data_IF_821558745359
#
_entry.id   IF_821558745359
#
_cell.length_a   1.000
_cell.length_b   1.000
_cell.length_c   1.000
_cell.angle_alpha   90.00
_cell.angle_beta   90.00
_cell.angle_gamma   90.00
#
_symmetry.space_group_name_H-M   'P 1'
#
loop_
_entity.id
_entity.type
_entity.pdbx_description
1 polymer ?
#
# COMPACT_ATOMS: atom_id res chain seq x y z
N UNK A 1 16.49 21.67 5.44
CA UNK A 1 16.46 20.26 6.21
C UNK A 1 14.92 20.12 6.24
N UNK A 2 13.98 19.08 6.06
CA UNK A 2 13.15 18.47 6.26
C UNK A 2 12.94 17.82 7.58
N UNK A 3 12.19 18.46 8.73
CA UNK A 3 11.80 17.81 10.33
C UNK A 3 11.60 16.56 10.37
N UNK A 4 11.81 15.92 11.49
CA UNK A 4 11.33 14.67 11.46
C UNK A 4 9.80 14.63 11.39
N UNK A 5 9.15 15.39 12.13
CA UNK A 5 7.80 15.36 12.07
C UNK A 5 7.21 15.81 11.15
N UNK A 6 7.67 16.39 10.29
CA UNK A 6 6.97 16.26 8.49
C UNK A 6 7.33 15.34 7.87
N UNK A 7 8.56 14.56 8.11
CA UNK A 7 8.52 13.55 7.15
C UNK A 7 7.77 12.05 7.43
N UNK A 8 7.41 12.14 8.66
CA UNK A 8 6.18 11.36 8.92
C UNK A 8 5.17 11.48 8.57
N UNK A 9 4.65 12.58 8.73
CA UNK A 9 3.56 13.19 7.89
C UNK A 9 3.30 13.03 6.46
N UNK A 10 4.43 12.73 5.58
CA UNK A 10 4.04 12.66 4.84
C UNK A 10 4.53 11.03 4.33
N UNK A 11 4.74 10.41 5.07
CA UNK A 11 4.95 9.21 5.23
C UNK A 11 3.37 8.80 5.74
N UNK A 12 2.70 8.99 6.27
CA UNK A 12 1.44 8.43 6.82
C UNK A 12 0.79 8.86 5.58
N UNK A 13 0.61 10.02 4.97
CA UNK A 13 0.01 10.25 3.28
C UNK A 13 0.36 9.34 2.20
N UNK A 14 1.66 9.08 2.22
CA UNK A 14 2.01 8.31 1.42
C UNK A 14 1.61 7.21 1.16
N UNK A 15 1.26 6.49 2.90
CA UNK A 15 0.50 5.41 2.89
C UNK A 15 -0.74 4.74 3.00
N UNK A 16 -1.36 6.00 2.96
CA UNK A 16 -3.10 6.34 2.91
C UNK A 16 -2.97 6.12 1.52
N UNK A 17 -2.76 7.19 0.82
CA UNK A 17 -2.83 6.84 -0.51
C UNK A 17 -2.31 5.77 -1.26
N UNK A 18 -1.17 5.03 -1.12
CA UNK A 18 -0.95 3.62 -1.37
C UNK A 18 -1.70 2.23 -0.74
N UNK A 19 -2.32 2.50 0.61
CA UNK A 19 -3.69 1.75 0.58
C UNK A 19 -4.25 1.84 -0.03
N UNK A 20 -5.34 2.83 -0.08
CA UNK A 20 -6.32 3.27 -1.58
C UNK A 20 -5.62 2.86 -2.73
N UNK A 21 -4.64 3.18 -2.67
CA UNK A 21 -4.35 2.23 -4.67
C UNK A 21 -4.55 1.28 -4.17
N UNK A 22 -4.06 0.17 -3.46
CA UNK A 22 -4.45 -1.46 -3.04
C UNK A 22 -5.32 -1.67 -3.13
N UNK A 23 -6.28 -1.20 -2.43
CA UNK A 23 -7.71 -1.41 -2.66
C UNK A 23 -7.62 -1.50 -3.99
N UNK A 24 -8.45 -0.63 -4.58
CA UNK A 24 -8.97 -0.28 -5.33
C UNK A 24 -8.19 -0.90 -6.67
N UNK A 25 -6.94 -1.52 -6.95
CA UNK A 25 -6.75 -2.55 -7.44
C UNK A 25 -6.85 -4.19 -7.45
N UNK A 26 -7.68 -4.18 -5.81
CA UNK A 26 -8.17 -5.64 -5.83
C UNK A 26 -9.71 -5.68 -5.84
N UNK A 27 -10.57 -4.67 -6.55
CA UNK A 27 -11.77 -4.44 -6.62
C UNK A 27 -12.36 -5.15 -7.88
N UNK A 28 -11.40 -5.26 -8.85
CA UNK A 28 -11.91 -6.39 -9.92
C UNK A 28 -12.00 -7.90 -9.20
N UNK A 29 -10.77 -8.71 -9.08
CA UNK A 29 -10.86 -9.86 -8.28
C UNK A 29 -11.87 -9.79 -6.97
N UNK A 30 -12.20 -8.85 -6.19
CA UNK A 30 -13.51 -9.11 -5.60
C UNK A 30 -14.95 -9.09 -6.01
N UNK A 31 -14.45 -7.94 -7.22
CA UNK A 31 -16.19 -8.82 -8.09
C UNK A 31 -16.12 -9.85 -8.93
N UNK A 32 -15.11 -10.60 -9.28
CA UNK A 32 -14.90 -11.52 -9.76
C UNK A 32 -15.34 -12.61 -9.01
N UNK A 33 -14.62 -12.89 -7.30
CA UNK A 33 -15.28 -13.76 -6.66
C UNK A 33 -16.64 -13.42 -6.34
N UNK A 34 -17.21 -12.64 -5.75
CA UNK A 34 -18.55 -11.96 -5.73
C UNK A 34 -19.50 -12.84 -6.75
N UNK A 35 -19.06 -12.57 -8.09
CA UNK A 35 -20.06 -13.18 -9.55
C UNK A 35 -20.24 -14.38 -9.34
N UNK A 36 -19.14 -15.03 -8.74
CA UNK A 36 -18.55 -16.55 -8.80
C UNK A 36 -19.66 -16.96 -7.27
N UNK A 37 -19.71 -16.67 -6.57
CA UNK A 37 -20.52 -16.95 -5.89
C UNK A 37 -21.94 -16.60 -5.54
N UNK A 38 -22.10 -15.57 -6.06
CA UNK A 38 -23.83 -14.72 -6.12
C UNK A 38 -24.90 -15.53 -7.22
N UNK A 39 -24.24 -16.46 -8.20
CA UNK A 39 -25.15 -16.29 -9.32
C UNK A 39 -25.28 -15.01 -9.63
N UNK A 40 -26.79 -15.05 -10.67
CA UNK A 40 -27.37 -14.12 -10.91
C UNK A 40 -28.64 -13.57 -10.10
N UNK A 41 -28.38 -13.65 -8.91
CA UNK A 41 -28.93 -12.89 -7.88
C UNK A 41 -28.41 -11.13 -7.64
N UNK A 42 -29.49 -10.26 -8.57
CA UNK A 42 -28.47 -8.80 -7.93
C UNK A 42 -28.76 -8.24 -6.85
N UNK A 43 -29.71 -9.27 -5.86
CA UNK A 43 -29.30 -8.30 -4.46
C UNK A 43 -28.52 -9.21 -3.60
N UNK A 44 -28.16 -10.53 -3.64
CA UNK A 44 -27.28 -10.64 -2.77
C UNK A 44 -25.74 -10.38 -3.42
N UNK A 45 -25.19 -10.03 -4.68
CA UNK A 45 -24.36 -9.71 -5.22
C UNK A 45 -23.84 -8.06 -4.96
N UNK A 46 -24.63 -7.09 -4.40
CA UNK A 46 -24.55 -6.12 -4.13
C UNK A 46 -24.29 -6.56 -2.42
N UNK A 47 -25.07 -6.82 -1.61
CA UNK A 47 -24.75 -7.29 -0.49
C UNK A 47 -23.10 -8.25 0.02
N UNK A 48 -23.13 -8.74 -1.13
CA UNK A 48 -21.80 -9.75 -0.35
C UNK A 48 -20.42 -9.07 -1.00
N UNK A 49 -20.41 -7.73 -1.88
CA UNK A 49 -19.89 -7.27 -2.52
C UNK A 49 -19.28 -6.15 -1.39
N UNK A 50 -20.21 -5.47 -0.97
CA UNK A 50 -20.43 -4.34 0.24
C UNK A 50 -19.70 -4.84 1.32
N UNK A 51 -20.13 -5.99 1.87
CA UNK A 51 -19.76 -6.56 3.00
C UNK A 51 -18.02 -7.06 2.72
N UNK A 52 -17.20 -7.87 1.45
CA UNK A 52 -16.25 -8.42 1.03
C UNK A 52 -15.69 -7.29 1.14
N UNK A 53 -15.98 -6.24 0.38
CA UNK A 53 -14.72 -4.64 0.38
C UNK A 53 -14.36 -4.20 1.82
N UNK A 54 -16.17 -3.92 2.26
CA UNK A 54 -15.28 -3.43 3.64
C UNK A 54 -14.85 -4.37 5.01
N UNK A 55 -14.64 -5.82 4.70
CA UNK A 55 -13.89 -6.56 5.35
C UNK A 55 -12.43 -6.66 5.02
N UNK A 56 -12.15 -6.72 3.33
CA UNK A 56 -10.87 -6.62 3.02
C UNK A 56 -10.35 -5.17 2.72
N UNK A 57 -11.27 -3.82 3.18
CA UNK A 57 -10.48 -2.56 3.37
C UNK A 57 -10.31 -2.93 4.86
N UNK A 58 -10.88 -3.16 5.99
CA UNK A 58 -10.40 -3.09 7.56
C UNK A 58 -9.40 -3.78 7.40
N UNK A 59 -8.96 -5.34 7.05
CA UNK A 59 -8.09 -6.35 6.87
C UNK A 59 -6.62 -5.62 6.21
N UNK A 60 -6.64 -4.95 5.51
CA UNK A 60 -5.71 -4.50 4.56
C UNK A 60 -5.49 -2.79 5.28
N UNK A 61 -6.24 -2.35 6.00
CA UNK A 61 -5.94 -1.32 6.38
C UNK A 61 -4.99 -1.82 7.94
N UNK A 62 -5.45 -2.32 8.37
CA UNK A 62 -4.82 -2.88 9.73
C UNK A 62 -3.32 -3.19 8.91
N UNK A 63 -3.30 -3.96 8.25
CA UNK A 63 -2.04 -4.60 7.34
C UNK A 63 -1.13 -3.80 6.78
N UNK A 64 -1.65 -2.53 6.24
CA UNK A 64 -0.96 -1.38 6.15
C UNK A 64 -0.48 -0.17 6.72
N UNK A 65 -1.21 -0.39 8.20
CA UNK A 65 -0.58 0.32 9.15
C UNK A 65 0.43 -0.35 9.62
N UNK A 66 0.19 -1.56 10.02
CA UNK A 66 1.75 -2.02 10.69
C UNK A 66 2.69 -2.29 9.57
N UNK A 67 2.30 -2.40 8.16
CA UNK A 67 3.86 -2.07 7.38
C UNK A 67 4.36 -0.78 7.38
N UNK A 68 3.22 0.40 7.59
CA UNK A 68 3.84 1.14 7.40
C UNK A 68 4.51 1.98 9.28
N UNK A 69 4.19 1.11 9.98
CA UNK A 69 4.68 1.43 11.48
C UNK A 69 6.39 1.10 11.64
N UNK A 70 6.04 -0.40 10.80
CA UNK A 70 7.43 -1.29 10.38
C UNK A 70 8.52 -1.26 9.69
N UNK A 71 8.26 -0.76 8.60
CA UNK A 71 8.90 -0.29 7.54
C UNK A 71 9.00 1.22 6.93
N UNK A 72 7.88 1.86 6.74
CA UNK A 72 7.87 3.16 6.40
C UNK A 72 8.37 4.33 6.89
N UNK A 73 8.15 4.17 8.85
CA UNK A 73 8.19 5.07 9.35
C UNK A 73 10.13 5.18 10.01
N UNK A 74 10.40 3.75 9.68
CA UNK A 74 11.95 3.78 10.02
C UNK A 74 12.56 3.87 8.54
N UNK A 75 12.47 4.04 7.44
CA UNK A 75 12.99 4.30 6.63
C UNK A 75 13.28 5.88 6.20
N UNK A 76 11.37 6.51 6.79
CA UNK A 76 11.52 7.77 6.59
C UNK A 76 12.19 8.78 7.88
N UNK A 77 12.47 8.12 9.01
CA UNK A 77 13.83 8.12 9.90
C UNK A 77 14.86 7.96 9.68
N UNK A 78 15.94 7.04 9.68
CA UNK A 78 16.67 6.91 9.56
C UNK A 78 17.60 6.85 7.77
N UNK A 79 17.24 7.07 7.51
CA UNK A 79 17.72 7.18 5.71
C UNK A 79 17.53 9.02 4.97
N UNK A 80 18.53 9.36 5.07
CA UNK A 80 18.70 11.11 4.21
C UNK A 80 17.46 11.29 2.96
N UNK A 81 16.96 12.36 3.18
CA UNK A 81 15.93 12.57 1.79
C UNK A 81 16.57 13.21 0.44
N UNK A 82 18.18 13.16 0.98
CA UNK A 82 19.21 13.59 -0.50
C UNK A 82 18.90 11.69 -0.89
N UNK A 83 19.54 11.00 -0.15
CA UNK A 83 19.84 9.47 -0.43
C UNK A 83 18.45 9.02 -1.14
N UNK A 84 17.22 8.86 -0.39
CA UNK A 84 16.12 8.42 -1.27
C UNK A 84 15.70 9.18 -2.60
N UNK A 85 15.70 10.35 -2.56
CA UNK A 85 16.02 11.41 -4.09
C UNK A 85 16.53 10.52 -4.74
N UNK A 86 18.32 10.25 -4.89
CA UNK A 86 19.12 9.71 -5.36
C UNK A 86 18.72 8.49 -6.27
N UNK A 87 17.70 7.72 -5.31
CA UNK A 87 17.19 6.12 -5.60
C UNK A 87 15.90 6.17 -5.86
N UNK A 88 15.32 6.91 -6.39
CA UNK A 88 13.63 6.81 -6.66
C UNK A 88 13.18 5.48 -7.50
N UNK A 89 14.23 5.15 -8.16
CA UNK A 89 13.30 3.99 -8.91
C UNK A 89 13.68 2.54 -8.45
N UNK A 90 15.31 2.04 -7.59
CA UNK A 90 15.02 1.05 -6.96
C UNK A 90 14.43 1.13 -5.91
N UNK A 91 14.41 1.99 -4.82
CA UNK A 91 13.23 2.28 -4.09
C UNK A 91 12.05 2.03 -3.78
N UNK A 92 11.52 2.48 -4.79
CA UNK A 92 9.93 1.86 -5.31
C UNK A 92 9.86 0.67 -6.16
N UNK A 93 11.02 0.13 -6.91
CA UNK A 93 11.44 -1.60 -7.15
C UNK A 93 11.18 -2.39 -6.31
N UNK A 94 12.28 -2.12 -4.99
CA UNK A 94 12.67 -2.48 -3.83
C UNK A 94 11.02 -2.96 -2.86
N UNK A 95 10.25 -1.97 -2.66
CA UNK A 95 8.59 -0.79 -2.22
C UNK A 95 8.37 -2.39 -2.73
N UNK A 96 8.01 -2.19 -4.09
CA UNK A 96 6.88 -3.45 -4.64
C UNK A 96 7.46 -4.95 -4.24
N UNK A 97 8.92 -5.28 -4.72
CA UNK A 97 8.95 -6.47 -4.56
C UNK A 97 9.29 -6.87 -2.81
N UNK A 98 8.80 -5.94 -2.04
CA UNK A 98 9.28 -6.19 -0.73
C UNK A 98 7.32 -6.96 -0.75
N UNK A 99 6.96 -6.21 -0.88
CA UNK A 99 4.88 -6.24 -0.91
C UNK A 99 4.85 -7.92 -1.43
N UNK A 100 5.15 -8.00 -2.83
CA UNK A 100 5.76 -9.72 -3.45
C UNK A 100 6.37 -10.19 -2.55
N UNK A 101 7.57 -10.26 -1.87
CA UNK A 101 7.58 -11.15 -0.86
C UNK A 101 7.17 -11.57 0.41
N UNK A 102 6.45 -10.47 0.73
CA UNK A 102 5.14 -10.39 2.21
C UNK A 102 3.85 -11.34 1.78
N UNK A 103 3.92 -10.98 0.40
CA UNK A 103 2.76 -11.89 -0.02
C UNK A 103 3.16 -13.34 -0.54
N UNK A 104 4.23 -13.91 -0.68
CA UNK A 104 4.58 -15.03 -0.87
C UNK A 104 5.11 -15.63 0.33
N UNK A 105 5.44 -15.06 1.44
CA UNK A 105 5.79 -15.82 3.19
C UNK A 105 4.35 -16.58 2.82
N UNK A 106 4.01 -17.66 3.28
CA UNK A 106 3.61 -18.86 4.06
C UNK A 106 3.17 -18.65 5.02
N UNK A 107 2.27 -17.41 5.38
CA UNK A 107 1.90 -16.86 6.90
C UNK A 107 0.39 -17.37 6.52
N UNK A 108 0.31 -19.07 6.97
CA UNK A 108 -0.57 -19.82 6.76
C UNK A 108 -1.95 -18.97 8.12
N UNK A 109 -2.20 -17.49 7.43
CA UNK A 109 -2.95 -16.69 8.69
C UNK A 109 -4.27 -17.41 7.84
N UNK A 110 -4.62 -17.89 6.35
CA UNK A 110 -5.34 -18.26 5.46
C UNK A 110 -5.94 -20.15 6.26
N UNK A 111 -4.69 -20.43 6.97
CA UNK A 111 -5.37 -21.65 7.48
C UNK A 111 -6.39 -21.44 9.00
N UNK A 112 -6.02 -20.60 9.02
CA UNK A 112 -7.63 -20.09 10.24
C UNK A 112 -8.97 -19.96 9.91
N UNK A 113 -9.16 -20.14 8.94
CA UNK A 113 -10.13 -20.39 7.70
C UNK A 113 -9.85 -21.47 6.85
N UNK A 114 -9.44 -22.81 7.29
CA UNK A 114 -8.63 -24.09 6.22
C UNK A 114 -10.31 -24.71 5.86
N UNK A 115 -11.28 -23.86 5.34
CA UNK A 115 -12.67 -24.53 4.77
C UNK A 115 -12.44 -23.66 3.39
N UNK A 116 -12.01 -22.84 3.07
CA UNK A 116 -12.31 -22.37 2.20
C UNK A 116 -11.30 -22.62 0.89
N UNK A 117 -11.75 -23.20 0.04
CA UNK A 117 -11.20 -23.38 -1.38
C UNK A 117 -10.71 -22.10 -2.24
N UNK A 118 -10.14 -21.27 -2.08
CA UNK A 118 -10.02 -20.03 -2.64
C UNK A 118 -8.86 -19.27 -2.54
N UNK A 119 -7.90 -20.42 -2.35
CA UNK A 119 -5.99 -20.15 -2.15
C UNK A 119 -5.62 -19.40 -3.16
N UNK A 120 -5.96 -19.71 -4.49
CA UNK A 120 -5.17 -19.29 -5.52
C UNK A 120 -5.81 -17.57 -5.54
N UNK A 121 -7.36 -17.34 -5.31
CA UNK A 121 -7.76 -16.12 -5.58
C UNK A 121 -7.13 -15.34 -4.44
N UNK A 122 -7.07 -15.53 -3.07
CA UNK A 122 -6.79 -14.78 -2.09
C UNK A 122 -5.20 -14.29 -2.27
N UNK A 123 -4.32 -16.08 -2.65
CA UNK A 123 -2.87 -15.23 -3.17
C UNK A 123 -2.82 -14.12 -4.02
N UNK A 124 -3.90 -13.88 -4.89
CA UNK A 124 -3.57 -13.12 -5.85
C UNK A 124 -3.94 -11.58 -5.51
N UNK A 125 -5.05 -11.93 -4.38
CA UNK A 125 -5.78 -10.44 -4.07
C UNK A 125 -4.66 -9.92 -2.59
N UNK A 126 -3.92 -10.89 -2.11
CA UNK A 126 -3.03 -10.10 -1.16
C UNK A 126 -1.49 -10.06 -1.98
N UNK A 127 -1.18 -10.57 -3.12
CA UNK A 127 -0.38 -10.41 -3.53
C UNK A 127 -0.10 -8.58 -4.51
N UNK A 128 -1.75 -8.79 -5.30
CA UNK A 128 -1.59 -7.58 -6.25
C UNK A 128 -1.86 -6.06 -5.25
N UNK A 129 -2.73 -6.66 -3.83
CA UNK A 129 -2.51 -5.35 -2.73
C UNK A 129 -1.17 -5.35 -2.46
N UNK A 130 -0.50 -6.11 -1.99
CA UNK A 130 0.64 -5.71 -1.46
C UNK A 130 1.74 -4.66 -2.04
N UNK A 131 1.94 -5.23 -3.38
CA UNK A 131 2.42 -4.95 -4.46
C UNK A 131 2.09 -3.79 -4.49
N UNK A 132 1.15 -3.40 -5.20
CA UNK A 132 0.34 -1.52 -5.37
C UNK A 132 0.80 -0.63 -4.05
N UNK A 133 0.25 -1.76 -3.06
CA UNK A 133 0.12 -0.73 -1.54
C UNK A 133 2.06 -0.44 -1.45
N UNK A 134 3.15 -0.78 -1.98
CA UNK A 134 4.41 -0.98 -1.86
C UNK A 134 4.52 0.03 -2.71
N UNK A 135 4.49 0.00 -4.07
CA UNK A 135 5.25 0.82 -5.12
C UNK A 135 4.43 2.10 -4.89
N UNK A 136 3.37 2.12 -4.67
CA UNK A 136 2.32 3.49 -4.71
C UNK A 136 2.89 4.44 -3.20
N UNK A 137 2.99 3.67 -1.98
CA UNK A 137 3.63 4.80 -0.90
C UNK A 137 4.82 4.91 -0.81
N UNK A 138 5.67 3.91 -2.15
CA UNK A 138 7.53 4.37 -2.02
C UNK A 138 7.02 5.65 -3.06
N UNK A 139 6.55 5.82 -4.18
CA UNK A 139 6.53 6.51 -4.96
C UNK A 139 5.54 7.98 -4.88
N UNK A 140 4.50 7.57 -3.80
CA UNK A 140 4.13 9.10 -3.41
C UNK A 140 4.78 10.06 -2.29
N UNK A 141 5.72 9.10 -1.17
CA UNK A 141 6.30 9.33 -0.68
C UNK A 141 7.53 10.26 -0.97
N UNK A 142 7.68 9.67 -2.05
CA UNK A 142 9.21 10.46 -2.92
C UNK A 142 8.78 11.43 -3.68
N UNK A 143 7.89 11.60 -4.32
CA UNK A 143 6.91 12.78 -4.69
C UNK A 143 6.78 14.15 -3.82
N UNK A 144 6.35 14.16 -2.86
CA UNK A 144 6.11 14.81 -1.65
C UNK A 144 7.37 15.70 -1.21
N UNK A 145 8.40 14.46 -1.34
CA UNK A 145 9.91 14.94 -0.65
C UNK A 145 10.76 15.76 -1.83
N UNK A 146 10.60 15.43 -2.89
CA UNK A 146 10.70 15.92 -4.03
C UNK A 146 10.69 17.64 -4.04
N UNK A 147 9.21 17.94 -3.74
CA UNK A 147 8.19 19.31 -3.87
C UNK A 147 9.00 19.87 -3.15
N UNK A 148 9.40 19.33 -1.55
CA UNK A 148 9.76 20.48 -0.44
C UNK A 148 11.12 20.70 -0.45
N UNK A 149 12.26 19.94 -1.27
CA UNK A 149 13.51 20.21 -1.57
C UNK A 149 13.19 21.10 -2.82
N UNK A 150 12.78 20.99 -3.67
CA UNK A 150 12.73 21.76 -4.03
C UNK A 150 11.70 23.45 -3.80
N UNK A 151 10.77 23.27 -3.48
CA UNK A 151 10.82 24.52 -2.63
C UNK A 151 11.80 25.26 -1.05
N UNK A 152 12.08 24.68 -0.86
CA UNK A 152 13.27 24.60 0.32
C UNK A 152 14.50 25.82 -0.92
N UNK A 153 14.88 24.91 -2.00
CA UNK A 153 16.00 25.60 -2.91
C UNK A 153 15.62 26.87 -3.41
N UNK A 154 14.13 27.34 -3.97
CA UNK A 154 13.85 28.13 -4.39
C UNK A 154 14.20 29.50 -3.47
N UNK A 155 13.72 29.10 -2.11
CA UNK A 155 13.18 30.16 -1.19
C UNK A 155 14.95 30.47 -0.62
N UNK A 156 15.63 29.46 -1.19
CA UNK A 156 17.69 30.28 -0.74
C UNK A 156 17.80 30.90 -1.29
N UNK A 157 16.89 30.77 -2.76
CA UNK A 157 17.54 31.36 -4.29
C UNK A 157 17.28 33.05 -3.82
N UNK A 158 16.31 33.60 -3.57
CA UNK A 158 15.55 33.64 -3.51
C UNK A 158 16.24 35.57 -2.24
N UNK A 159 17.03 34.77 -1.31
CA UNK A 159 17.44 35.29 -0.27
C UNK A 159 19.18 35.78 -0.39
N UNK A 160 19.52 35.42 -1.66
CA UNK A 160 20.88 35.82 -2.07
C UNK A 160 20.72 37.09 -3.33
#
# INVERSE_FOLDING_TARGET
>A
MTTPGYRLRCSALAATVGWLTGVVATVPFQVLEVVRNTGTEPRLFLSALSIGLSAWSLFTFAGGAAAWIVIAVPVSVFFSGEWLLAHVRPAVVCSGLLGAMVAALPFRIWTVFDQMPSDMTNFWLYFVFTVSFGAATAWYYLRLLARVDAEARERYAQQR
#
